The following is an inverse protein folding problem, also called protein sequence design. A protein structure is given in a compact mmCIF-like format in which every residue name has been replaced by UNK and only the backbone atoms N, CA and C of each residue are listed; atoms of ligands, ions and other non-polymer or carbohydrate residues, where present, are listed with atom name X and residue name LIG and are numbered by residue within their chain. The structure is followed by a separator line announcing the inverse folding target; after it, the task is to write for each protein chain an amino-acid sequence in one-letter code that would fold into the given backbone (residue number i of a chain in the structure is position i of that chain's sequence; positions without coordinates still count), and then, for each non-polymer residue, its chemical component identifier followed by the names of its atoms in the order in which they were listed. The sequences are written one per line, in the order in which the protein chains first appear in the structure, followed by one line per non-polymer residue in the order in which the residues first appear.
data_IF_803535146524
#
_entry.id   IF_803535146524
#
_cell.length_a   1.000
_cell.length_b   1.000
_cell.length_c   1.000
_cell.angle_alpha   90.00
_cell.angle_beta   90.00
_cell.angle_gamma   90.00
#
_symmetry.space_group_name_H-M   'P 1'
#
loop_
_entity.id
_entity.type
_entity.pdbx_description
1 polymer ?
#
# COMPACT_ATOMS: atom_id res chain seq x y z
N UNK A 1 13.22 -3.75 -19.85
CA UNK A 1 14.20 -4.61 -19.33
C UNK A 1 13.55 -4.30 -18.01
N UNK A 2 13.50 -5.62 -16.70
CA UNK A 2 12.95 -5.75 -15.60
C UNK A 2 13.97 -5.14 -14.61
N UNK A 3 13.04 -4.95 -13.87
CA UNK A 3 13.66 -4.89 -12.26
C UNK A 3 14.63 -5.97 -12.21
N UNK A 4 15.77 -5.41 -11.28
CA UNK A 4 16.69 -6.55 -10.53
C UNK A 4 16.19 -7.31 -9.62
N UNK A 5 16.06 -8.68 -9.85
CA UNK A 5 14.59 -9.52 -8.56
C UNK A 5 15.49 -10.51 -8.50
N UNK A 6 15.07 -11.60 -7.44
CA UNK A 6 15.42 -12.74 -7.14
C UNK A 6 15.46 -14.11 -7.95
N UNK A 7 14.30 -13.64 -8.85
CA UNK A 7 13.54 -14.92 -9.58
C UNK A 7 14.29 -14.89 -11.13
N UNK A 8 15.23 -14.09 -11.04
CA UNK A 8 16.20 -14.08 -12.20
C UNK A 8 15.47 -13.95 -13.71
N UNK A 9 14.28 -13.08 -13.69
CA UNK A 9 13.24 -12.80 -14.57
C UNK A 9 14.02 -11.72 -15.35
N UNK A 10 14.16 -11.29 -17.05
CA UNK A 10 14.68 -10.35 -17.56
C UNK A 10 13.29 -9.86 -18.19
N UNK A 11 12.48 -10.16 -18.32
CA UNK A 11 11.10 -9.70 -19.18
C UNK A 11 10.29 -9.21 -18.07
N UNK A 12 10.33 -7.70 -18.02
CA UNK A 12 9.12 -6.86 -17.38
C UNK A 12 7.55 -7.64 -17.21
N UNK A 13 7.23 -7.75 -17.97
CA UNK A 13 6.28 -8.97 -18.31
C UNK A 13 6.06 -10.50 -17.42
N UNK A 14 6.60 -11.14 -17.72
CA UNK A 14 6.96 -12.13 -16.90
C UNK A 14 7.42 -11.76 -15.10
N UNK A 15 7.82 -10.58 -14.86
CA UNK A 15 8.19 -10.42 -13.56
C UNK A 15 6.99 -9.79 -13.34
N UNK A 16 6.30 -9.10 -13.93
CA UNK A 16 5.31 -8.46 -13.39
C UNK A 16 4.21 -9.32 -12.94
N UNK A 17 4.30 -10.49 -14.09
CA UNK A 17 3.04 -11.74 -13.50
C UNK A 17 3.39 -12.47 -12.15
N UNK A 18 4.74 -12.88 -11.87
CA UNK A 18 5.40 -13.77 -10.61
C UNK A 18 5.04 -12.64 -9.70
N UNK A 19 5.51 -11.86 -9.94
CA UNK A 19 5.70 -10.47 -8.96
C UNK A 19 3.99 -10.39 -8.56
N UNK A 20 3.06 -10.44 -9.32
CA UNK A 20 1.37 -10.77 -8.57
C UNK A 20 1.54 -11.68 -7.88
N UNK A 21 1.35 -12.53 -8.78
CA UNK A 21 1.10 -14.25 -7.92
C UNK A 21 1.91 -14.15 -6.65
N UNK A 22 3.08 -14.18 -6.31
CA UNK A 22 3.77 -14.39 -5.28
C UNK A 22 3.04 -13.32 -3.90
N UNK A 23 3.40 -11.54 -4.76
CA UNK A 23 2.98 -11.20 -3.21
C UNK A 23 1.34 -10.88 -2.98
N UNK A 24 0.10 -11.86 -3.88
CA UNK A 24 -0.87 -11.84 -3.45
C UNK A 24 -0.87 -12.99 -2.30
N UNK A 25 -0.40 -13.91 -2.87
CA UNK A 25 -0.54 -15.33 -2.10
C UNK A 25 0.54 -14.93 -0.37
N UNK A 26 1.03 -13.89 -0.49
CA UNK A 26 2.12 -13.11 1.06
C UNK A 26 0.85 -12.69 1.15
N UNK A 27 0.23 -11.61 0.65
CA UNK A 27 -1.21 -10.96 1.28
C UNK A 27 -2.09 -11.76 1.64
N UNK A 28 -2.44 -12.93 1.38
CA UNK A 28 -3.50 -13.71 1.73
C UNK A 28 -2.79 -13.93 2.92
N UNK A 29 -1.64 -14.86 3.29
CA UNK A 29 -0.87 -15.48 4.15
C UNK A 29 -0.91 -14.29 5.38
N UNK A 30 -0.70 -12.83 5.34
CA UNK A 30 -0.50 -11.56 6.06
C UNK A 30 -2.06 -11.98 6.95
N UNK A 31 -2.95 -12.00 6.22
CA UNK A 31 -4.55 -11.92 6.64
C UNK A 31 -4.85 -13.41 7.55
N UNK A 32 -4.36 -14.79 7.15
CA UNK A 32 -4.88 -15.70 7.40
C UNK A 32 -3.99 -16.54 8.57
N UNK A 33 -2.79 -15.64 8.66
CA UNK A 33 -1.90 -16.06 9.49
C UNK A 33 -2.05 -14.93 10.76
N UNK A 34 -3.12 -13.86 10.89
CA UNK A 34 -2.93 -12.51 11.62
C UNK A 34 -1.25 -12.11 11.92
N UNK A 35 -0.59 -12.09 10.72
CA UNK A 35 0.55 -11.36 11.15
C UNK A 35 0.84 -10.07 11.18
N UNK A 36 0.03 -9.04 10.79
CA UNK A 36 -0.37 -7.62 10.67
C UNK A 36 -0.69 -7.28 12.07
N UNK A 37 -1.47 -7.82 13.09
CA UNK A 37 -1.33 -7.74 14.44
C UNK A 37 -0.13 -8.09 15.29
N UNK A 38 1.01 -8.13 14.92
CA UNK A 38 2.04 -8.15 15.34
C UNK A 38 3.07 -6.93 14.87
N UNK A 39 2.70 -6.08 13.94
CA UNK A 39 3.33 -4.84 13.25
C UNK A 39 3.04 -3.77 14.19
N UNK A 40 3.93 -2.69 14.12
CA UNK A 40 3.44 -1.21 14.86
C UNK A 40 2.24 -0.77 13.77
N UNK A 41 1.46 0.02 14.90
CA UNK A 41 0.65 0.53 13.82
C UNK A 41 1.16 1.89 13.23
N UNK A 42 0.53 2.35 12.07
CA UNK A 42 0.75 3.48 11.44
C UNK A 42 1.69 3.70 11.59
N UNK A 43 3.00 3.28 11.97
CA UNK A 43 4.55 3.74 11.54
C UNK A 43 5.18 3.75 10.31
N UNK A 44 6.16 3.95 10.16
CA UNK A 44 7.33 3.57 8.77
C UNK A 44 7.85 1.93 9.08
N UNK A 45 7.99 1.58 10.13
CA UNK A 45 8.11 0.31 10.47
C UNK A 45 7.58 -0.95 10.20
N UNK A 46 5.93 -0.44 10.64
CA UNK A 46 4.84 -1.61 10.63
C UNK A 46 4.94 -1.21 9.04
N UNK A 47 4.83 -0.13 8.28
CA UNK A 47 4.96 -0.27 6.89
C UNK A 47 5.99 -1.35 6.20
N UNK A 48 7.12 -1.13 6.44
CA UNK A 48 8.41 -1.98 6.10
C UNK A 48 7.85 -3.37 6.25
N UNK A 49 7.52 -3.67 7.48
CA UNK A 49 7.63 -5.05 7.51
C UNK A 49 6.31 -5.96 6.85
N UNK A 50 5.36 -5.13 6.00
CA UNK A 50 4.38 -5.40 5.58
C UNK A 50 4.98 -5.66 4.06
N UNK A 51 5.61 -4.51 3.66
CA UNK A 51 6.10 -4.44 2.35
C UNK A 51 7.44 -5.59 2.17
N UNK A 52 8.11 -6.15 3.27
CA UNK A 52 9.03 -6.77 3.25
C UNK A 52 8.45 -8.63 3.17
N UNK A 53 7.15 -8.75 4.25
CA UNK A 53 7.20 -9.53 4.02
C UNK A 53 6.29 -9.68 2.58
N UNK A 54 5.50 -9.05 1.68
CA UNK A 54 4.81 -9.12 0.95
C UNK A 54 6.21 -9.38 -0.54
N UNK A 55 7.20 -8.74 -0.53
CA UNK A 55 7.60 -8.91 -1.71
C UNK A 55 9.60 -9.73 -1.30
N UNK A 56 9.89 -10.24 0.02
CA UNK A 56 11.04 -10.83 0.16
C UNK A 56 11.47 -11.68 -0.45
N UNK A 57 10.45 -12.41 -1.27
CA UNK A 57 11.10 -13.77 -2.19
C UNK A 57 11.16 -13.10 -3.12
N UNK A 58 10.95 -11.71 -3.73
CA UNK A 58 11.54 -11.04 -4.95
C UNK A 58 12.08 -10.28 -5.21
N UNK A 59 12.20 -9.31 -3.93
CA UNK A 59 12.99 -8.45 -4.21
C UNK A 59 14.14 -8.41 -3.27
N UNK A 60 15.27 -7.92 -3.17
CA UNK A 60 16.50 -7.87 -2.22
C UNK A 60 16.12 -6.40 -1.50
N UNK A 61 15.61 -5.67 -1.69
CA UNK A 61 15.47 -4.66 -1.26
C UNK A 61 14.46 -4.48 -0.91
N UNK A 62 13.26 -5.47 -0.24
CA UNK A 62 12.08 -5.66 0.29
C UNK A 62 11.81 -5.42 1.77
N UNK A 63 11.21 -4.47 2.02
CA UNK A 63 11.34 -3.23 3.34
C UNK A 63 12.05 -2.65 3.07
N UNK A 64 13.31 -2.12 2.38
CA UNK A 64 14.47 -0.83 2.84
C UNK A 64 13.95 0.26 1.74
N UNK A 65 14.14 1.09 2.37
CA UNK A 65 14.52 2.51 1.13
C UNK A 65 14.91 2.75 0.43
N UNK A 66 14.37 3.26 -0.41
CA UNK A 66 14.85 3.74 -1.73
C UNK A 66 16.01 3.95 -1.57
N UNK A 67 16.49 4.22 -2.86
CA UNK A 67 18.41 5.16 -2.71
C UNK A 67 18.26 6.09 -4.77
N UNK A 68 17.20 5.67 -5.04
CA UNK A 68 16.59 6.94 -6.22
C UNK A 68 15.57 7.23 -6.17
N UNK A 69 15.66 8.65 -6.65
CA UNK A 69 14.37 9.36 -6.59
C UNK A 69 13.69 8.92 -7.67
N UNK A 70 12.04 9.29 -7.49
CA UNK A 70 11.29 8.70 -8.29
C UNK A 70 9.86 9.35 -8.24
N UNK A 71 8.64 9.59 -9.51
CA UNK A 71 8.23 10.07 -10.31
C UNK A 71 7.40 9.33 -10.96
N UNK A 72 6.12 9.94 -11.03
CA UNK A 72 4.92 8.77 -12.06
C UNK A 72 3.87 10.65 -12.40
N UNK A 73 4.34 9.72 -14.35
CA UNK A 73 3.90 11.15 -15.39
C UNK A 73 4.61 12.23 -14.59
N UNK A 74 3.68 12.99 -14.39
CA UNK A 74 4.16 14.48 -13.56
C UNK A 74 4.47 14.34 -11.99
N UNK A 75 3.80 13.66 -11.60
CA UNK A 75 3.90 13.58 -10.24
C UNK A 75 5.37 13.29 -9.28
N UNK A 76 6.43 14.06 -8.52
CA UNK A 76 6.96 13.76 -8.31
C UNK A 76 7.39 13.57 -6.61
N UNK A 77 7.64 12.12 -6.32
CA UNK A 77 7.50 11.83 -4.75
C UNK A 77 9.00 12.64 -3.93
N UNK A 78 8.76 12.20 -2.70
CA UNK A 78 9.72 13.55 -1.89
C UNK A 78 11.01 13.01 -2.11
N UNK A 79 11.89 14.14 -2.08
CA UNK A 79 13.15 13.57 -2.73
C UNK A 79 14.17 13.53 -1.95
N UNK A 80 14.73 11.97 -2.16
CA UNK A 80 15.60 10.94 -1.80
C UNK A 80 16.06 11.33 0.02
N UNK A 81 16.63 12.94 -0.23
CA UNK A 81 17.73 14.10 0.64
C UNK A 81 16.67 14.33 1.46
N UNK A 82 15.23 14.32 1.31
CA UNK A 82 14.47 14.39 2.59
C UNK A 82 13.74 13.31 3.08
N UNK A 83 13.90 12.03 2.45
CA UNK A 83 13.12 11.13 2.42
C UNK A 83 13.07 10.55 4.05
N UNK A 84 14.18 10.47 4.45
CA UNK A 84 14.32 9.92 6.50
C UNK A 84 13.72 11.10 7.12
N UNK A 85 13.99 12.36 7.03
CA UNK A 85 12.75 13.24 7.64
C UNK A 85 11.71 13.24 7.37
N UNK A 86 11.18 13.00 6.18
CA UNK A 86 9.48 12.81 6.31
C UNK A 86 9.05 12.05 6.83
N UNK A 87 9.67 10.68 6.86
CA UNK A 87 9.03 9.17 7.47
C UNK A 87 9.26 9.54 9.11
N UNK A 88 10.22 10.20 9.53
CA UNK A 88 10.34 10.23 10.70
C UNK A 88 9.06 11.46 11.28
N UNK A 89 8.79 12.64 10.85
CA UNK A 89 7.61 13.43 10.73
C UNK A 89 6.34 12.09 10.69
N UNK A 90 6.46 11.72 9.55
CA UNK A 90 5.06 10.90 9.60
C UNK A 90 4.57 9.83 10.55
N UNK A 91 5.55 9.09 11.32
CA UNK A 91 5.71 8.38 12.48
C UNK A 91 4.61 9.47 13.55
N UNK A 92 5.14 10.31 13.75
CA UNK A 92 4.68 11.51 14.77
C UNK A 92 3.49 12.55 14.55
N UNK A 93 2.81 12.03 13.57
CA UNK A 93 1.51 12.56 12.99
C UNK A 93 0.63 11.81 13.54
N UNK A 94 -0.62 12.02 14.33
CA UNK A 94 -1.72 11.76 14.90
C UNK A 94 -2.43 10.75 13.78
N UNK A 95 -3.43 9.48 14.70
CA UNK A 95 -4.15 9.07 13.68
C UNK A 95 -5.57 8.52 14.46
N UNK A 96 -5.45 9.02 15.44
CA UNK A 96 -7.08 8.77 16.37
C UNK A 96 -8.17 9.22 15.68
N UNK A 97 -7.98 9.73 14.66
CA UNK A 97 -9.54 9.81 13.80
C UNK A 97 -9.71 9.60 12.10
N UNK A 98 -10.64 9.25 11.45
CA UNK A 98 -10.60 9.01 10.28
C UNK A 98 -9.88 10.01 9.34
N UNK A 99 -10.34 11.36 9.75
CA UNK A 99 -9.70 12.30 8.82
C UNK A 99 -7.45 12.11 8.82
N UNK A 100 -7.21 12.53 10.53
CA UNK A 100 -5.62 12.46 10.70
C UNK A 100 -5.12 11.07 10.36
N UNK A 101 -5.74 9.83 10.24
CA UNK A 101 -5.69 8.54 9.83
C UNK A 101 -5.50 8.71 7.85
N UNK A 102 -6.15 9.28 6.98
CA UNK A 102 -5.88 9.41 5.75
C UNK A 102 -4.83 10.74 5.52
N UNK A 103 -5.12 11.80 6.49
CA UNK A 103 -3.91 12.96 6.04
C UNK A 103 -2.60 12.52 6.48
N UNK A 104 -2.26 11.02 7.30
CA UNK A 104 -1.07 10.71 7.92
C UNK A 104 -0.94 9.60 6.22
N UNK A 105 -1.79 8.80 5.61
CA UNK A 105 -1.72 8.13 4.54
C UNK A 105 -1.38 8.45 3.22
N UNK A 106 -1.66 9.79 2.94
CA UNK A 106 -1.54 10.84 1.84
C UNK A 106 0.03 11.56 2.13
N UNK A 107 0.51 11.80 3.39
CA UNK A 107 1.75 11.83 3.43
C UNK A 107 3.01 10.96 3.43
N UNK A 108 2.23 9.61 3.31
CA UNK A 108 3.20 8.37 3.59
C UNK A 108 3.23 7.89 1.27
N UNK A 109 2.08 8.44 0.89
CA UNK A 109 1.78 8.57 -0.33
C UNK A 109 2.96 9.61 -0.74
N UNK A 110 3.00 10.58 -0.31
CA UNK A 110 3.97 11.54 -1.31
C UNK A 110 5.30 11.33 -0.48
N UNK A 111 6.10 10.29 0.30
CA UNK A 111 7.07 9.79 0.86
C UNK A 111 7.30 9.03 0.11
N UNK A 112 6.68 7.83 -0.63
CA UNK A 112 6.59 6.95 -1.17
C UNK A 112 8.26 5.87 -1.18
N UNK A 113 8.18 5.69 0.19
CA UNK A 113 9.81 5.11 0.41
C UNK A 113 10.12 3.68 -0.22
N UNK A 114 9.54 2.83 -1.11
CA UNK A 114 10.32 1.58 -1.41
C UNK A 114 10.37 1.80 -3.14
N UNK A 115 11.07 1.30 -3.54
CA UNK A 115 12.00 1.06 -5.34
C UNK A 115 10.04 0.82 -5.45
N UNK A 116 9.31 -0.21 -5.46
CA UNK A 116 8.66 -0.95 -6.16
C UNK A 116 7.67 -1.15 -5.19
N UNK A 117 6.25 -1.25 -5.29
CA UNK A 117 5.19 -1.87 -4.66
C UNK A 117 4.74 -0.77 -3.35
N UNK A 118 4.58 0.12 -3.31
CA UNK A 118 4.39 1.31 -2.38
C UNK A 118 2.81 1.52 -2.27
N UNK A 119 2.37 1.64 -3.44
CA UNK A 119 0.73 1.77 -2.97
C UNK A 119 0.25 0.39 -2.50
N UNK A 120 0.46 -0.31 -3.45
CA UNK A 120 -0.20 -2.09 -2.65
C UNK A 120 0.34 -2.33 -1.38
N UNK A 121 1.46 -1.79 -0.65
CA UNK A 121 1.65 -1.95 1.14
C UNK A 121 1.05 -0.88 1.67
N UNK A 122 1.00 0.12 1.39
CA UNK A 122 0.59 1.17 1.57
C UNK A 122 -0.96 1.38 2.15
N UNK A 123 -1.72 0.88 1.09
CA UNK A 123 -3.23 0.57 1.36
C UNK A 123 -3.48 -0.24 2.51
N UNK A 124 -2.54 -1.80 2.67
CA UNK A 124 -2.93 -2.43 3.62
C UNK A 124 -2.53 -1.83 4.50
N UNK A 125 -1.56 -0.75 5.05
CA UNK A 125 -1.14 0.37 6.12
C UNK A 125 -2.24 0.84 6.74
N UNK A 126 -3.13 1.16 5.74
CA UNK A 126 -4.16 2.15 5.84
C UNK A 126 -4.79 1.40 6.60
N UNK A 127 -5.51 0.20 5.87
CA UNK A 127 -6.63 -0.79 6.42
C UNK A 127 -6.11 -1.22 8.37
N UNK A 128 -4.95 -1.25 8.32
CA UNK A 128 -4.24 -2.01 9.62
C UNK A 128 -4.54 -0.63 10.63
N UNK A 129 -4.13 0.86 10.12
CA UNK A 129 -4.47 2.15 11.02
C UNK A 129 -5.61 2.00 11.22
N UNK A 130 -6.67 1.77 10.30
CA UNK A 130 -8.11 1.78 10.38
C UNK A 130 -8.79 1.04 11.42
N UNK A 131 -8.48 -0.29 10.93
CA UNK A 131 -9.15 -1.27 11.82
C UNK A 131 -8.41 -1.05 13.70
N UNK A 132 -7.35 -0.73 13.81
CA UNK A 132 -7.18 -0.53 15.31
C UNK A 132 -7.24 0.66 15.79
N UNK A 133 -7.81 1.60 15.41
CA UNK A 133 -7.86 3.27 15.63
C UNK A 133 -9.32 3.38 15.71
N UNK A 134 -10.21 3.13 14.81
CA UNK A 134 -11.32 3.29 14.68
C UNK A 134 -12.28 2.14 14.80
N UNK A 135 -11.83 0.76 13.81
CA UNK A 135 -12.63 -0.60 14.21
C UNK A 135 -13.10 -0.35 12.71
N UNK A 136 -12.13 0.15 11.84
CA UNK A 136 -13.33 0.13 9.99
C UNK A 136 -11.96 -0.16 9.21
N UNK A 137 -12.65 -0.48 7.83
CA UNK A 137 -11.53 -0.88 7.07
C UNK A 137 -12.32 -0.16 5.62
N UNK A 138 -10.95 0.07 4.56
CA UNK A 138 -12.16 0.30 3.29
C UNK A 138 -12.34 -1.18 2.49
N UNK A 139 -13.72 -0.83 2.35
CA UNK A 139 -13.92 -2.02 1.12
C UNK A 139 -13.43 -1.07 -0.23
N UNK A 140 -12.52 -1.84 -0.40
CA UNK A 140 -12.02 -1.34 -1.96
C UNK A 140 -12.72 -1.39 -2.79
N UNK A 141 -13.66 -2.92 -2.75
CA UNK A 141 -14.49 -3.07 -4.24
C UNK A 141 -15.35 -1.75 -4.90
N UNK A 142 -15.13 -0.59 -3.21
CA UNK A 142 -16.56 0.10 -3.66
C UNK A 142 -15.57 1.41 -4.16
N UNK A 143 -14.41 1.26 -4.38
CA UNK A 143 -13.60 2.96 -4.71
C UNK A 143 -12.86 2.37 -6.60
N UNK A 144 -13.65 3.39 -7.17
CA UNK A 144 -13.61 3.20 -8.31
C UNK A 144 -12.00 3.75 -8.82
N UNK A 145 -11.50 2.80 -9.05
CA UNK A 145 -9.92 2.95 -9.83
C UNK A 145 -9.79 4.72 -10.51
N UNK A 146 -10.42 5.06 -11.05
CA UNK A 146 -9.59 6.42 -11.71
C UNK A 146 -10.21 7.35 -10.86
N UNK A 147 -11.52 7.33 -10.07
CA UNK A 147 -11.49 8.50 -8.88
C UNK A 147 -10.60 8.40 -7.84
N UNK A 148 -10.01 7.20 -7.47
CA UNK A 148 -8.88 7.01 -6.50
C UNK A 148 -7.46 7.33 -7.07
N UNK A 149 -7.17 7.19 -8.01
CA UNK A 149 -5.81 7.92 -8.61
C UNK A 149 -5.76 9.47 -9.24
N UNK A 150 -6.74 9.38 -9.27
CA UNK A 150 -7.16 11.14 -9.52
C UNK A 150 -7.28 11.85 -8.37
N UNK A 151 -7.87 11.20 -7.01
CA UNK A 151 -7.82 11.88 -5.76
C UNK A 151 -6.68 11.67 -4.99
N UNK A 152 -6.07 10.94 -5.36
CA UNK A 152 -4.78 10.72 -4.64
C UNK A 152 -3.43 11.20 -5.09
N UNK A 153 -3.33 11.45 -6.68
CA UNK A 153 -3.28 12.91 -7.52
C UNK A 153 -2.88 14.22 -6.76
N UNK A 154 -3.82 14.67 -6.31
CA UNK A 154 -4.39 15.81 -5.60
C UNK A 154 -4.45 16.32 -4.64
N UNK A 155 -4.36 14.51 -4.05
CA UNK A 155 -4.05 15.12 -2.37
C UNK A 155 -3.15 15.76 -1.63
N UNK A 156 -1.85 15.88 -2.06
CA UNK A 156 -0.78 16.92 -1.93
C UNK A 156 -1.51 18.16 -1.50
N UNK A 157 -2.50 18.74 -2.52
CA UNK A 157 -2.60 20.08 -2.47
C UNK A 157 -4.10 20.08 -1.53
N UNK A 158 -5.10 18.91 -1.94
CA UNK A 158 -6.21 19.22 -1.15
C UNK A 158 -6.70 17.59 -1.21
N UNK A 159 -6.36 17.21 -0.03
CA UNK A 159 -7.14 15.71 0.40
C UNK A 159 -8.56 15.15 0.56
N UNK A 160 -9.37 16.55 0.06
CA UNK A 160 -10.63 16.41 0.24
C UNK A 160 -11.49 15.35 -0.24
N UNK A 161 -10.97 15.26 -1.69
CA UNK A 161 -11.42 14.28 -2.22
C UNK A 161 -11.59 12.20 -2.23
N UNK A 162 -10.01 12.66 -1.92
CA UNK A 162 -9.95 11.39 -0.67
C UNK A 162 -10.35 10.65 0.05
N UNK A 163 -10.66 11.47 1.00
CA UNK A 163 -11.24 11.64 2.60
C UNK A 163 -12.42 11.18 1.95
N UNK A 164 -13.30 11.77 1.36
CA UNK A 164 -14.95 11.58 0.33
C UNK A 164 -14.61 10.22 -0.11
N UNK A 165 -13.49 10.27 -0.52
CA UNK A 165 -14.24 8.50 -1.42
C UNK A 165 -13.61 7.56 -0.39
N UNK A 166 -13.33 7.53 0.37
CA UNK A 166 -12.48 6.70 1.49
C UNK A 166 -13.63 6.44 2.31
N UNK A 167 -14.09 7.59 2.97
CA UNK A 167 -15.20 7.62 4.14
C UNK A 167 -16.23 6.60 3.18
N UNK A 168 -16.43 6.59 2.40
CA UNK A 168 -17.65 6.27 1.51
C UNK A 168 -17.53 5.08 1.20
N UNK A 169 -16.58 4.08 1.33
CA UNK A 169 -16.35 2.76 1.31
C UNK A 169 -15.94 2.36 2.50
N UNK A 170 -15.57 3.27 3.48
CA UNK A 170 -15.76 2.04 5.21
C UNK A 170 -16.91 1.35 5.67
N UNK A 171 -16.13 0.51 6.47
CA UNK A 171 -17.67 -0.99 6.95
C UNK A 171 -16.50 -1.48 7.70
N UNK A 172 -17.63 -2.02 8.88
CA UNK A 172 -17.41 -2.53 10.37
C UNK A 172 -16.92 -3.68 10.12
N UNK A 173 -16.27 -4.55 8.59
CA UNK A 173 -16.15 -6.08 8.70
C UNK A 173 -14.93 -6.19 8.41
N UNK A 174 -14.16 -5.65 9.75
CA UNK A 174 -12.57 -5.89 9.74
C UNK A 174 -12.02 -7.37 10.16
N UNK A 175 -13.13 -8.71 10.07
CA UNK A 175 -12.57 -9.46 10.43
C UNK A 175 -12.87 -10.58 8.64
N UNK A 176 -13.60 -9.60 8.06
CA UNK A 176 -14.34 -10.31 6.60
C UNK A 176 -12.93 -10.78 6.01
N UNK A 177 -12.59 -12.18 6.03
CA UNK A 177 -11.81 -12.82 4.72
C UNK A 177 -12.19 -12.42 3.42
N UNK A 178 -13.45 -12.10 3.17
CA UNK A 178 -13.34 -11.75 1.78
C UNK A 178 -13.64 -10.37 1.44
N UNK A 179 -13.91 -9.53 2.43
CA UNK A 179 -13.46 -8.25 2.04
C UNK A 179 -12.26 -7.70 1.69
N UNK A 180 -11.30 -8.17 2.57
CA UNK A 180 -10.08 -8.67 2.52
C UNK A 180 -9.44 -8.83 1.11
N UNK A 181 -9.81 -10.05 0.69
CA UNK A 181 -9.48 -10.76 -0.61
C UNK A 181 -9.80 -9.74 -1.55
N UNK A 182 -11.02 -9.60 -1.66
CA UNK A 182 -11.42 -8.49 -2.32
C UNK A 182 -10.51 -7.20 -3.15
N UNK A 183 -10.52 -6.61 -1.49
CA UNK A 183 -9.73 -5.33 -1.21
C UNK A 183 -8.52 -5.70 -1.72
N UNK A 184 -7.55 -6.65 -2.01
CA UNK A 184 -6.02 -7.24 -2.75
C UNK A 184 -6.38 -7.00 -3.88
N UNK A 185 -7.45 -7.72 -4.28
CA UNK A 185 -7.53 -7.49 -6.18
C UNK A 185 -7.70 -6.19 -6.37
N UNK A 186 -8.48 -5.49 -5.58
CA UNK A 186 -8.80 -4.52 -5.98
C UNK A 186 -7.26 -3.19 -5.87
N UNK A 187 -6.78 -3.61 -4.93
CA UNK A 187 -5.38 -2.70 -4.82
C UNK A 187 -4.36 -3.21 -5.64
N UNK A 188 -4.61 -4.25 -6.02
CA UNK A 188 -3.71 -4.77 -7.73
C UNK A 188 -4.18 -4.20 -8.72
N UNK A 189 -5.25 -3.72 -8.77
CA UNK A 189 -6.16 -3.53 -10.15
C UNK A 189 -5.76 -2.21 -10.36
N UNK A 190 -5.91 -1.24 -9.47
CA UNK A 190 -5.02 0.04 -9.56
C UNK A 190 -3.26 0.18 -9.75
N UNK A 191 -2.94 -0.84 -10.08
CA UNK A 191 -1.51 -0.91 -10.30
C UNK A 191 -1.26 -1.69 -11.88
N UNK A 192 -2.65 -2.26 -12.35
CA UNK A 192 -2.23 -2.87 -13.36
C UNK A 192 -2.31 -4.03 -13.30
N UNK A 193 -2.26 -4.76 -12.44
CA UNK A 193 -2.35 -6.42 -12.14
C UNK A 193 -3.63 -6.77 -11.96
N UNK A 194 -3.85 -7.81 -13.10
CA UNK A 194 -5.19 -8.30 -13.06
C UNK A 194 -4.97 -9.93 -13.46
N UNK A 195 -3.89 -10.30 -13.19
CA UNK A 195 -3.88 -12.06 -13.87
C UNK A 195 -4.86 -12.94 -12.92
N UNK A 196 -4.36 -12.80 -11.69
CA UNK A 196 -4.88 -13.68 -10.47
C UNK A 196 -5.82 -13.22 -9.43
N UNK A 197 -6.79 -14.12 -9.06
CA UNK A 197 -7.37 -13.63 -7.60
C UNK A 197 -6.80 -14.23 -6.58
N UNK A 198 -7.09 -13.20 -5.53
CA UNK A 198 -6.15 -13.42 -4.25
C UNK A 198 -6.70 -15.14 -3.85
N UNK A 199 -8.00 -14.97 -3.62
CA UNK A 199 -8.75 -16.43 -2.90
C UNK A 199 -8.31 -17.83 -3.87
N UNK A 200 -7.49 -17.31 -5.30
CA UNK A 200 -7.07 -18.54 -6.09
C UNK A 200 -5.52 -19.48 -5.56
N UNK A 201 -5.19 -18.33 -4.57
CA UNK A 201 -3.36 -18.25 -4.59
C UNK A 201 -3.26 -19.33 -3.15
#
# INVERSE_FOLDING_TARGET
MALENKLGLTSSADLAREEERISKKKAAQLFDRKLLDTFNVGTFAGLAAIHMYLFEDIFDFAGEIRTVNLAKGNFRFAPLMYLQAALENIDKMPQSNFDKIVEKYVEMNIAHPFREGNGRSTRIWLDHILKNEIGKVVDWSKVDKEDYLLAMERSPIKDVEIKVLLKGALTDEINSREVYMKGIDHSYYYEGYTTFKTEEL
#
